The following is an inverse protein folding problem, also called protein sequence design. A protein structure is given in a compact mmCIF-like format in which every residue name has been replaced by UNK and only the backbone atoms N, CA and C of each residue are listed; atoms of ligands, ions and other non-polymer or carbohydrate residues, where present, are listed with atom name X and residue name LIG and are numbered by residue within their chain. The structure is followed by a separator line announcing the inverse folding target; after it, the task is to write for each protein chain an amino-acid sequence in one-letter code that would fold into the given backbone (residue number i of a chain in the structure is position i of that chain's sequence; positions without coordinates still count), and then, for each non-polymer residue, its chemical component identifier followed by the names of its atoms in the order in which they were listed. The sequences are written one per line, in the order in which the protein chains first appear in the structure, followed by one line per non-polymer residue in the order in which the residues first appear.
data_IF_184066010044
#
_entry.id   IF_184066010044
#
_cell.length_a   1.000
_cell.length_b   1.000
_cell.length_c   1.000
_cell.angle_alpha   90.00
_cell.angle_beta   90.00
_cell.angle_gamma   90.00
#
_symmetry.space_group_name_H-M   'P 1'
#
loop_
_entity.id
_entity.type
_entity.pdbx_description
1 polymer ?
#
# COMPACT_ATOMS: atom_id res chain seq x y z
N UNK A 1 -11.16 1.37 12.83
CA UNK A 1 -12.09 1.02 13.90
C UNK A 1 -13.17 2.00 14.52
N UNK A 2 -12.87 2.76 14.81
CA UNK A 2 -13.93 3.70 15.13
C UNK A 2 -15.53 3.72 14.45
N UNK A 3 -15.56 4.05 13.19
CA UNK A 3 -16.22 4.37 12.61
C UNK A 3 -16.61 2.95 11.75
N UNK A 4 -15.95 1.74 12.17
CA UNK A 4 -16.65 0.60 11.68
C UNK A 4 -17.60 0.14 12.76
N UNK A 5 -17.24 0.32 13.68
CA UNK A 5 -18.06 0.06 15.21
C UNK A 5 -19.68 1.10 15.36
N UNK A 6 -19.12 2.12 14.65
CA UNK A 6 -20.66 3.09 14.90
C UNK A 6 -21.19 2.86 13.29
N UNK A 7 -21.05 2.04 12.28
CA UNK A 7 -22.03 1.74 11.00
C UNK A 7 -22.29 0.29 10.58
N UNK A 8 -23.70 0.26 10.41
CA UNK A 8 -24.56 -0.78 10.00
C UNK A 8 -24.25 -1.72 8.51
N UNK A 9 -23.18 -0.90 7.55
CA UNK A 9 -23.38 -1.38 6.14
C UNK A 9 -22.46 -2.77 5.90
N UNK A 10 -23.10 -3.79 5.05
CA UNK A 10 -22.55 -5.26 4.57
C UNK A 10 -21.42 -4.93 4.21
N UNK A 11 -21.21 -3.56 3.43
CA UNK A 11 -19.80 -3.58 2.55
C UNK A 11 -19.02 -2.18 3.96
N UNK A 12 -17.87 -2.49 3.50
CA UNK A 12 -16.97 -1.43 4.08
C UNK A 12 -15.90 -0.72 2.98
N UNK A 13 -16.02 0.31 3.29
CA UNK A 13 -14.54 1.49 2.74
C UNK A 13 -14.20 2.28 3.54
N UNK A 14 -13.05 2.59 3.40
CA UNK A 14 -12.36 3.39 4.56
C UNK A 14 -12.26 4.64 3.25
N UNK A 15 -12.49 5.91 3.86
CA UNK A 15 -12.17 7.05 3.12
C UNK A 15 -11.78 8.22 3.79
N UNK A 16 -10.25 8.68 3.33
CA UNK A 16 -9.89 9.69 4.00
C UNK A 16 -10.59 11.31 3.72
N UNK A 17 -10.29 12.01 4.87
CA UNK A 17 -11.33 13.39 5.09
C UNK A 17 -10.80 14.08 4.00
N UNK A 18 -9.87 13.91 2.99
CA UNK A 18 -9.42 14.63 1.89
C UNK A 18 -9.33 14.07 0.35
N UNK A 19 -9.78 12.88 0.57
CA UNK A 19 -9.90 12.60 -1.22
C UNK A 19 -11.31 11.78 -1.41
N UNK A 20 -11.66 11.78 -2.19
CA UNK A 20 -13.18 11.67 -3.22
C UNK A 20 -13.40 10.60 -4.07
N UNK A 21 -14.23 9.93 -3.23
CA UNK A 21 -15.02 8.75 -4.28
C UNK A 21 -15.07 8.97 -5.86
N UNK A 22 -15.01 8.28 -6.79
CA UNK A 22 -15.56 8.63 -8.06
C UNK A 22 -16.94 8.17 -8.19
N UNK A 23 -18.03 9.08 -8.77
CA UNK A 23 -19.17 8.51 -9.14
C UNK A 23 -19.14 7.30 -9.50
N UNK A 24 -20.27 6.46 -9.13
CA UNK A 24 -20.25 5.05 -9.34
C UNK A 24 -19.39 3.63 -8.46
N UNK A 25 -18.32 4.49 -8.21
CA UNK A 25 -17.44 2.88 -7.66
C UNK A 25 -18.04 2.42 -6.48
N UNK A 26 -18.97 2.89 -5.57
CA UNK A 26 -19.70 2.12 -4.69
C UNK A 26 -20.38 1.18 -5.33
N UNK A 27 -21.22 1.85 -6.40
CA UNK A 27 -22.03 0.35 -7.14
C UNK A 27 -21.51 -0.52 -7.97
N UNK A 28 -20.37 -0.29 -8.50
CA UNK A 28 -19.71 -1.37 -9.31
C UNK A 28 -19.08 -1.89 -8.60
N UNK A 29 -18.29 -1.70 -6.82
CA UNK A 29 -17.42 -2.51 -6.57
C UNK A 29 -18.31 -3.69 -5.74
N UNK A 30 -19.71 -2.91 -5.42
CA UNK A 30 -21.07 -3.97 -4.60
C UNK A 30 -21.44 -4.64 -5.91
N UNK A 31 -21.82 -4.46 -6.94
CA UNK A 31 -22.06 -5.24 -7.79
C UNK A 31 -21.24 -6.37 -7.92
N UNK A 32 -19.91 -6.22 -8.03
CA UNK A 32 -18.72 -7.32 -8.09
C UNK A 32 -19.31 -8.12 -7.34
N UNK A 33 -18.69 -7.77 -5.98
CA UNK A 33 -18.61 -8.43 -4.68
C UNK A 33 -20.26 -9.31 -4.53
N UNK A 34 -21.50 -8.59 -5.22
CA UNK A 34 -22.55 -9.65 -4.85
C UNK A 34 -22.11 -10.94 -6.11
N UNK A 35 -21.80 -10.74 -7.41
CA UNK A 35 -21.42 -11.16 -8.24
C UNK A 35 -20.67 -12.61 -8.40
N UNK A 36 -19.81 -12.36 -7.40
CA UNK A 36 -18.25 -13.09 -6.92
C UNK A 36 -17.95 -13.04 -5.43
N UNK A 37 -18.86 -14.18 -5.17
CA UNK A 37 -18.64 -14.14 -3.85
C UNK A 37 -17.33 -14.30 -3.04
N UNK A 38 -15.99 -15.29 -3.85
CA UNK A 38 -14.95 -15.25 -3.92
C UNK A 38 -13.83 -14.08 -3.73
N UNK A 39 -14.52 -12.94 -4.07
CA UNK A 39 -13.48 -11.79 -4.35
C UNK A 39 -13.42 -11.46 -2.60
N UNK A 40 -12.28 -11.22 -2.88
CA UNK A 40 -11.65 -10.73 -0.98
C UNK A 40 -12.24 -9.60 -1.24
N UNK A 41 -12.09 -8.22 -2.15
CA UNK A 41 -11.98 -6.78 -1.87
C UNK A 41 -11.85 -6.42 -3.40
N UNK A 42 -12.61 -5.42 -3.80
CA UNK A 42 -12.45 -4.33 -5.65
C UNK A 42 -11.96 -2.98 -5.19
N UNK A 43 -11.30 -2.67 -6.04
CA UNK A 43 -10.10 -1.53 -6.11
C UNK A 43 -10.45 -0.78 -7.34
N UNK A 44 -9.77 -0.20 -7.95
CA UNK A 44 -9.55 0.77 -8.99
C UNK A 44 -8.64 1.36 -9.21
N UNK A 45 -8.49 2.42 -10.42
CA UNK A 45 -7.57 3.71 -10.32
C UNK A 45 -7.63 4.83 -9.61
N UNK A 46 -6.92 5.44 -9.24
CA UNK A 46 -6.74 6.60 -8.27
C UNK A 46 -5.94 7.37 -8.55
N UNK A 47 -6.26 7.83 -9.59
CA UNK A 47 -6.09 9.10 -10.04
C UNK A 47 -5.38 10.22 -8.85
N UNK A 48 -4.01 10.69 -8.90
CA UNK A 48 -4.03 11.95 -7.51
C UNK A 48 -4.33 13.68 -8.25
N UNK A 49 -4.65 13.98 -7.34
CA UNK A 49 -4.77 15.60 -7.18
C UNK A 49 -3.98 16.23 -6.67
N UNK A 50 -3.59 17.98 -6.98
CA UNK A 50 -3.41 19.03 -6.22
C UNK A 50 -4.64 20.19 -6.35
N UNK A 51 -4.64 20.48 -5.38
CA UNK A 51 -5.82 21.62 -4.82
C UNK A 51 -7.27 21.44 -5.69
N UNK A 52 -7.51 21.92 -6.71
CA UNK A 52 -9.11 20.98 -7.44
C UNK A 52 -8.72 19.69 -8.06
N UNK A 53 -10.20 18.76 -8.07
CA UNK A 53 -9.54 17.64 -8.66
C UNK A 53 -9.80 17.70 -10.20
N UNK A 54 -10.40 18.93 -11.27
CA UNK A 54 -9.83 19.03 -12.66
C UNK A 54 -8.36 18.42 -13.04
N UNK A 55 -7.24 18.73 -12.18
CA UNK A 55 -6.14 18.33 -12.84
C UNK A 55 -5.27 17.24 -11.98
N UNK A 56 -5.84 15.80 -12.71
CA UNK A 56 -5.27 14.54 -12.03
C UNK A 56 -4.05 14.13 -12.89
N UNK A 57 -3.30 13.61 -12.32
CA UNK A 57 -1.98 12.60 -12.64
C UNK A 57 -2.26 11.43 -12.11
N UNK A 58 -2.08 10.04 -12.92
CA UNK A 58 -2.27 8.61 -12.82
C UNK A 58 -1.44 8.31 -11.80
N UNK A 59 -1.84 7.91 -10.26
CA UNK A 59 -1.46 6.61 -9.31
C UNK A 59 -0.75 5.64 -10.14
N UNK A 60 0.64 5.30 -10.82
CA UNK A 60 1.13 4.16 -11.09
C UNK A 60 1.10 3.11 -9.93
N UNK A 61 -0.13 2.10 -9.54
CA UNK A 61 -0.37 1.36 -8.65
C UNK A 61 0.11 0.09 -9.48
N UNK A 62 0.98 -1.00 -9.11
CA UNK A 62 0.84 -1.94 -9.48
C UNK A 62 -0.01 -2.97 -9.59
N UNK A 63 -0.14 -3.78 -10.06
CA UNK A 63 -1.04 -4.91 -10.32
C UNK A 63 -1.15 -5.59 -8.90
N UNK A 64 -2.04 -6.48 -8.50
CA UNK A 64 -2.24 -6.91 -7.00
C UNK A 64 -1.30 -8.45 -7.40
N UNK A 65 -0.94 -8.52 -6.61
CA UNK A 65 0.01 -10.06 -6.13
C UNK A 65 -0.15 -9.86 -4.65
N UNK A 66 -0.10 -11.27 -4.02
CA UNK A 66 0.98 -11.68 -2.84
C UNK A 66 2.31 -10.73 -3.01
N UNK A 67 2.81 -11.40 -3.72
CA UNK A 67 4.41 -10.83 -3.97
C UNK A 67 4.23 -9.73 -4.12
N UNK A 68 3.78 -8.88 -4.84
CA UNK A 68 4.18 -7.43 -5.07
C UNK A 68 3.41 -6.75 -3.83
N UNK A 69 2.03 -7.42 -3.12
CA UNK A 69 1.33 -6.65 -1.66
C UNK A 69 2.58 -6.69 -0.41
N UNK A 70 3.09 -7.68 -0.47
CA UNK A 70 4.21 -8.33 0.41
C UNK A 70 5.44 -7.19 0.44
N UNK A 71 5.89 -6.96 -0.83
CA UNK A 71 6.92 -5.96 -1.46
C UNK A 71 6.19 -4.32 -1.11
N UNK A 72 5.39 -3.96 -1.28
CA UNK A 72 5.05 -2.59 -1.65
C UNK A 72 3.84 -2.37 -1.75
N UNK A 73 2.90 -1.79 -0.27
CA UNK A 73 1.28 -1.66 -0.63
C UNK A 73 1.27 -1.14 -1.78
N UNK A 74 0.33 -2.22 -2.72
CA UNK A 74 -0.21 -2.00 -3.81
C UNK A 74 -2.34 -1.75 -3.92
N UNK A 75 -2.41 -1.51 -2.57
CA UNK A 75 -3.64 -1.13 -2.43
C UNK A 75 -3.84 -0.35 -1.51
N UNK A 76 -5.09 0.61 -2.11
CA UNK A 76 -4.93 2.06 -0.96
C UNK A 76 -6.30 1.79 0.39
N UNK A 77 -5.99 2.53 0.99
CA UNK A 77 -7.28 2.47 1.89
C UNK A 77 -8.55 2.15 1.59
N UNK A 78 -8.97 2.97 0.65
CA UNK A 78 -10.45 3.06 -0.26
C UNK A 78 -10.81 2.05 -1.00
N UNK A 79 -9.99 1.03 -0.60
CA UNK A 79 -10.88 -0.63 -1.02
C UNK A 79 -12.34 -0.97 -0.87
N UNK A 80 -13.12 -1.63 -1.18
CA UNK A 80 -14.23 -2.14 -0.71
C UNK A 80 -14.34 -3.25 -0.64
N UNK A 81 -14.80 -4.25 0.65
CA UNK A 81 -14.36 -5.15 1.31
C UNK A 81 -16.21 -5.87 1.98
N UNK A 82 -16.83 -7.12 1.72
CA UNK A 82 -17.47 -6.96 2.80
C UNK A 82 -17.09 -7.14 4.39
N UNK A 83 -18.42 -6.28 5.44
CA UNK A 83 -17.78 -6.65 6.80
C UNK A 83 -17.75 -7.57 7.63
N UNK A 84 -17.94 -8.95 7.09
CA UNK A 84 -17.55 -10.20 7.03
C UNK A 84 -16.57 -10.57 7.28
N UNK A 85 -15.81 -10.07 6.22
CA UNK A 85 -13.94 -10.74 5.86
C UNK A 85 -13.34 -9.51 7.36
N UNK A 86 -13.85 -7.99 7.02
CA UNK A 86 -13.42 -7.27 8.11
C UNK A 86 -13.10 -8.07 9.35
N UNK A 87 -14.44 -8.39 10.05
CA UNK A 87 -14.56 -8.93 11.45
C UNK A 87 -14.18 -10.15 11.69
N UNK A 88 -13.31 -10.67 10.64
CA UNK A 88 -12.25 -11.66 11.38
C UNK A 88 -10.71 -10.89 11.74
N UNK A 89 -10.99 -10.03 11.48
CA UNK A 89 -9.52 -9.42 11.55
C UNK A 89 -9.72 -8.96 13.10
N UNK A 90 -8.00 -8.28 13.71
CA UNK A 90 -8.66 -7.35 14.64
C UNK A 90 -9.04 -5.72 14.43
N UNK A 91 -8.80 -5.57 12.81
CA UNK A 91 -9.24 -4.15 12.14
C UNK A 91 -7.58 -3.84 12.15
N UNK A 92 -7.81 -2.17 12.00
CA UNK A 92 -6.10 -1.81 12.03
C UNK A 92 -5.66 -1.72 13.56
N UNK A 93 -4.43 -2.22 13.45
CA UNK A 93 -3.72 -1.86 14.33
C UNK A 93 -2.88 -0.34 14.71
N UNK A 94 -3.27 0.38 16.01
CA UNK A 94 -2.93 0.98 16.61
C UNK A 94 -1.17 1.38 16.29
N UNK A 95 -0.62 0.50 16.44
CA UNK A 95 1.13 0.38 16.13
C UNK A 95 1.27 0.90 15.26
N UNK A 96 0.40 0.42 14.01
CA UNK A 96 0.92 1.45 12.54
C UNK A 96 0.20 2.58 12.17
N UNK A 97 -0.28 3.25 13.80
CA UNK A 97 -0.83 4.54 13.47
C UNK A 97 0.11 6.09 12.95
N UNK A 98 1.45 5.73 12.94
CA UNK A 98 2.49 6.64 12.66
C UNK A 98 2.59 6.58 10.85
N UNK A 99 2.04 5.41 10.54
CA UNK A 99 2.33 5.13 8.88
C UNK A 99 1.67 3.27 8.72
N UNK A 100 1.00 3.21 7.62
CA UNK A 100 1.35 1.81 6.76
C UNK A 100 0.07 1.00 7.88
N UNK A 101 -0.62 1.48 7.57
CA UNK A 101 -1.58 1.50 8.70
C UNK A 101 -2.45 -0.21 8.07
N UNK A 102 -2.74 0.95 7.14
CA UNK A 102 -3.28 0.20 5.56
C UNK A 102 -2.80 -1.11 5.24
N UNK A 103 -1.41 -1.29 4.93
CA UNK A 103 -0.79 -2.09 4.60
C UNK A 103 -1.06 -3.20 5.27
N UNK A 104 -0.50 -2.80 6.69
CA UNK A 104 -0.73 -3.58 7.88
C UNK A 104 -1.88 -4.54 7.86
N UNK A 105 -3.27 -3.91 7.70
CA UNK A 105 -4.50 -4.31 7.45
C UNK A 105 -5.05 -4.96 6.50
N UNK A 106 -4.63 -4.45 4.98
CA UNK A 106 -4.64 -5.78 4.03
C UNK A 106 -4.04 -7.18 4.10
N UNK A 107 -2.43 -6.97 4.86
CA UNK A 107 -2.02 -8.45 5.23
C UNK A 107 -2.89 -9.14 6.43
N UNK A 108 -2.81 -8.49 7.78
CA UNK A 108 -3.57 -9.41 8.45
C UNK A 108 -5.40 -9.54 7.77
N UNK A 109 -5.76 -8.93 6.44
CA UNK A 109 -6.99 -9.41 6.16
C UNK A 109 -6.68 -10.59 5.35
N UNK A 110 -5.46 -11.16 4.34
CA UNK A 110 -5.38 -11.85 3.54
C UNK A 110 -5.09 -13.01 4.64
N UNK A 111 -4.45 -12.75 5.82
CA UNK A 111 -4.08 -13.97 6.55
C UNK A 111 -5.17 -14.38 7.46
N UNK A 112 -6.58 -13.90 7.41
CA UNK A 112 -7.06 -14.49 8.62
C UNK A 112 -8.39 -14.95 7.45
N UNK A 113 -8.56 -14.56 5.72
CA UNK A 113 -9.39 -15.27 4.99
C UNK A 113 -8.79 -16.97 4.60
N UNK A 114 -9.40 -17.75 4.29
CA UNK A 114 -9.28 -19.16 3.74
C UNK A 114 -8.78 -18.84 2.19
N UNK A 115 -7.87 -19.98 1.95
CA UNK A 115 -7.26 -19.65 0.41
C UNK A 115 -6.28 -18.63 -0.42
N UNK A 116 -6.59 -18.25 -1.34
CA UNK A 116 -5.31 -17.15 -1.84
C UNK A 116 -6.53 -16.01 -1.99
N UNK A 117 -6.14 -14.38 -1.86
CA UNK A 117 -7.15 -13.63 -1.79
C UNK A 117 -7.30 -13.07 -3.37
N UNK A 118 -8.70 -12.51 -4.11
CA UNK A 118 -8.98 -12.79 -4.94
C UNK A 118 -9.27 -10.85 -5.16
N UNK A 119 -8.67 -10.47 -5.70
CA UNK A 119 -8.50 -8.83 -5.70
C UNK A 119 -8.86 -8.43 -7.40
N UNK A 120 -9.96 -7.73 -7.08
CA UNK A 120 -10.36 -7.15 -8.70
C UNK A 120 -10.37 -5.84 -8.66
N UNK A 121 -9.64 -5.15 -10.08
CA UNK A 121 -8.99 -4.24 -10.16
C UNK A 121 -10.37 -3.40 -10.92
N UNK A 122 -11.20 -2.47 -11.06
CA UNK A 122 -11.99 -1.63 -11.93
C UNK A 122 -10.82 -1.02 -12.64
N UNK A 123 -11.50 -1.20 -14.13
CA UNK A 123 -10.59 -0.39 -14.90
C UNK A 123 -10.96 1.18 -15.25
N UNK A 124 -12.48 1.53 -14.42
CA UNK A 124 -12.96 3.25 -14.23
C UNK A 124 -11.99 3.88 -13.07
N UNK A 125 -11.47 4.89 -12.86
CA UNK A 125 -11.52 5.26 -11.60
C UNK A 125 -12.67 5.47 -10.00
N UNK A 126 -12.26 5.16 -9.57
CA UNK A 126 -12.67 5.04 -7.87
C UNK A 126 -12.28 5.61 -7.03
N UNK A 127 -11.23 6.66 -6.87
CA UNK A 127 -10.93 7.37 -6.05
C UNK A 127 -10.06 8.61 -6.41
N UNK A 128 -9.91 9.81 -6.28
CA UNK A 128 -8.98 11.02 -6.49
C UNK A 128 -8.81 11.28 -5.17
N UNK A 129 -7.28 10.84 -5.49
CA UNK A 129 -6.19 10.73 -4.02
C UNK A 129 -5.56 12.05 -4.09
N UNK A 130 -5.93 12.99 -3.03
CA UNK A 130 -5.40 14.24 -2.59
C UNK A 130 -3.66 14.20 -2.22
N UNK A 131 -3.07 14.64 -3.20
CA UNK A 131 -1.69 15.24 -2.84
C UNK A 131 -1.33 16.61 -2.22
N UNK A 132 -0.89 16.25 -1.23
CA UNK A 132 -0.41 17.85 0.10
C UNK A 132 1.07 17.90 -0.14
N UNK A 133 1.46 19.35 -0.39
CA UNK A 133 2.90 19.65 0.33
C UNK A 133 3.47 19.13 1.42
N UNK A 134 4.05 18.54 1.77
CA UNK A 134 4.69 17.90 3.35
C UNK A 134 3.77 16.78 3.86
N UNK A 135 3.23 15.86 3.67
CA UNK A 135 1.73 15.14 3.45
C UNK A 135 3.12 14.07 4.45
N UNK A 136 2.42 13.42 5.69
CA UNK A 136 2.99 12.59 6.69
C UNK A 136 4.15 11.46 5.75
N UNK A 137 3.85 11.14 4.77
CA UNK A 137 4.99 9.99 3.52
C UNK A 137 5.87 11.15 3.38
N UNK A 138 5.91 12.18 3.50
CA UNK A 138 6.66 13.09 3.06
C UNK A 138 7.64 13.24 4.09
N UNK A 139 7.92 13.11 5.03
CA UNK A 139 8.25 13.60 6.60
C UNK A 139 9.15 12.74 6.78
N UNK A 140 8.18 11.15 6.52
CA UNK A 140 8.54 9.68 7.05
C UNK A 140 10.45 9.64 6.91
N UNK A 141 10.96 9.45 7.57
CA UNK A 141 12.68 9.26 7.99
C UNK A 141 12.92 7.88 7.44
N UNK A 142 13.85 7.46 6.96
CA UNK A 142 14.22 6.40 6.61
C UNK A 142 14.62 5.27 8.17
N UNK A 143 14.80 5.97 9.20
CA UNK A 143 15.40 4.89 9.94
C UNK A 143 13.44 4.32 10.51
N UNK A 144 12.35 5.47 10.42
CA UNK A 144 11.03 4.90 11.05
C UNK A 144 10.21 4.56 9.79
N UNK A 145 11.13 4.40 8.61
CA UNK A 145 10.28 3.51 7.74
C UNK A 145 11.21 2.02 7.94
N UNK A 146 12.25 1.59 8.00
CA UNK A 146 12.72 0.39 8.58
C UNK A 146 12.33 -0.08 9.56
N UNK A 147 12.09 0.49 10.92
CA UNK A 147 11.25 0.11 11.94
C UNK A 147 9.47 0.18 11.32
N UNK A 148 9.14 0.46 10.88
CA UNK A 148 7.67 -0.11 9.78
C UNK A 148 8.06 -1.10 9.00
N UNK A 149 9.31 -1.10 8.63
CA UNK A 149 8.96 -2.54 7.96
C UNK A 149 9.35 -3.36 8.35
N UNK A 150 10.27 -3.79 9.59
CA UNK A 150 10.35 -4.34 10.53
C UNK A 150 9.41 -4.98 11.53
N UNK A 151 8.74 -4.41 11.91
CA UNK A 151 7.00 -4.70 12.57
C UNK A 151 6.09 -5.46 11.52
N UNK A 152 6.26 -5.13 10.41
CA UNK A 152 5.28 -5.46 9.10
C UNK A 152 6.17 -6.89 9.42
N UNK A 153 7.54 -7.52 9.28
CA UNK A 153 7.90 -8.27 9.16
C UNK A 153 7.35 -9.24 9.99
N UNK A 154 7.68 -8.84 10.90
CA UNK A 154 7.87 -9.40 12.48
C UNK A 154 6.12 -10.47 12.44
N UNK A 155 4.98 -9.40 12.66
CA UNK A 155 3.77 -9.74 12.39
C UNK A 155 3.29 -10.44 11.36
N UNK A 156 3.55 -10.47 10.11
CA UNK A 156 2.98 -11.11 9.29
C UNK A 156 4.33 -13.08 8.66
N UNK A 157 5.00 -12.92 9.21
CA UNK A 157 6.31 -13.34 9.44
C UNK A 157 5.65 -14.92 9.05
N UNK A 158 4.89 -15.58 8.99
CA UNK A 158 4.10 -16.82 8.60
C UNK A 158 3.69 -16.23 6.84
N UNK A 159 2.97 -15.68 6.92
CA UNK A 159 2.64 -14.98 5.25
C UNK A 159 4.02 -14.65 4.27
N UNK A 160 4.84 -14.24 5.06
CA UNK A 160 5.92 -13.97 4.57
C UNK A 160 6.52 -14.94 3.95
N UNK A 161 7.05 -15.90 4.73
CA UNK A 161 7.67 -17.50 4.60
C UNK A 161 6.88 -18.19 3.74
N UNK A 162 5.53 -17.81 3.34
CA UNK A 162 5.03 -18.65 2.34
C UNK A 162 4.64 -18.33 0.99
N UNK A 163 5.59 -16.97 0.98
CA UNK A 163 5.89 -16.56 -0.55
C UNK A 163 7.12 -15.79 -1.11
N UNK A 164 7.73 -15.85 0.39
CA UNK A 164 9.29 -15.61 -0.28
C UNK A 164 10.11 -16.49 0.69
N UNK A 165 10.56 -17.61 0.38
CA UNK A 165 11.20 -18.97 1.53
C UNK A 165 12.10 -18.56 1.99
N UNK A 166 13.29 -18.21 1.08
CA UNK A 166 14.61 -16.93 1.26
C UNK A 166 14.47 -15.82 1.43
N UNK A 167 14.33 -14.78 2.59
CA UNK A 167 14.39 -13.73 3.05
C UNK A 167 15.35 -12.88 1.88
N UNK A 168 16.67 -13.09 1.39
CA UNK A 168 16.78 -12.88 0.37
C UNK A 168 16.35 -12.18 -1.33
N UNK A 169 14.91 -13.24 -1.06
CA UNK A 169 14.31 -12.95 -2.01
C UNK A 169 12.90 -11.81 -1.87
N UNK A 170 13.08 -11.51 -0.49
CA UNK A 170 11.96 -10.68 -0.14
C UNK A 170 12.31 -9.52 -1.37
N UNK A 171 11.37 -8.40 -1.61
CA UNK A 171 11.42 -7.14 -2.30
C UNK A 171 12.39 -6.11 -1.24
N UNK A 172 11.85 -6.35 -0.01
CA UNK A 172 12.15 -5.40 1.21
C UNK A 172 14.12 -5.56 0.88
N UNK A 173 14.48 -6.96 0.98
CA UNK A 173 16.01 -6.94 0.99
C UNK A 173 16.28 -6.56 -0.86
N UNK A 174 15.56 -6.77 -1.89
CA UNK A 174 15.80 -6.39 -2.80
C UNK A 174 16.35 -4.80 -3.00
N UNK A 175 15.04 -3.90 -2.56
CA UNK A 175 15.31 -2.86 -2.24
C UNK A 175 16.28 -2.09 -1.24
N UNK A 176 16.98 -2.82 -0.34
CA UNK A 176 17.90 -1.94 0.49
C UNK A 176 18.99 -2.78 -0.11
N UNK A 177 19.50 -3.83 -1.09
CA UNK A 177 20.38 -4.42 -2.28
C UNK A 177 20.10 -3.04 -2.73
N UNK A 178 18.91 -2.26 -4.08
CA UNK A 178 18.85 -1.95 -4.76
C UNK A 178 19.66 -0.28 -4.13
N UNK A 179 19.31 0.04 -2.76
CA UNK A 179 19.38 1.46 -2.08
C UNK A 179 20.91 1.16 -1.93
N UNK A 180 21.91 0.18 -1.28
CA UNK A 180 22.94 0.26 -0.99
C UNK A 180 24.25 0.64 -2.49
N UNK A 181 23.22 -0.32 -3.28
CA UNK A 181 24.05 -0.57 -4.86
C UNK A 181 24.77 1.19 -5.15
N UNK A 182 23.46 1.79 -5.05
CA UNK A 182 22.89 3.27 -5.37
C UNK A 182 23.95 4.07 -4.51
N UNK A 183 23.43 3.93 -3.52
CA UNK A 183 24.86 5.12 -2.33
C UNK A 183 26.22 4.75 -2.65
N UNK A 184 26.58 3.42 -3.13
CA UNK A 184 27.83 3.01 -3.35
C UNK A 184 28.18 3.32 -4.87
N UNK A 185 27.71 3.31 -5.98
CA UNK A 185 28.00 4.08 -7.24
C UNK A 185 27.42 5.76 -6.94
N UNK A 186 26.59 6.21 -6.20
CA UNK A 186 27.11 7.54 -5.60
C UNK A 186 28.52 8.53 -5.35
N UNK A 187 29.13 7.27 -4.46
CA UNK A 187 29.97 7.48 -3.35
C UNK A 187 31.23 7.82 -4.15
N UNK A 188 31.31 6.63 -5.41
CA UNK A 188 31.92 6.16 -6.03
C UNK A 188 32.09 7.10 -7.13
N UNK A 189 31.43 8.01 -7.85
CA UNK A 189 30.95 9.13 -8.72
C UNK A 189 31.54 10.34 -7.71
N UNK A 190 31.06 10.39 -6.81
CA UNK A 190 31.65 11.70 -6.00
C UNK A 190 33.58 11.54 -5.96
N UNK A 191 34.11 10.47 -5.43
CA UNK A 191 35.44 10.20 -5.08
C UNK A 191 36.24 10.31 -6.06
N UNK A 192 35.76 9.37 -8.02
CA UNK A 192 36.35 9.82 -8.84
C UNK A 192 36.44 11.38 -9.34
N UNK A 193 35.16 12.19 -9.15
CA UNK A 193 35.08 13.82 -9.53
C UNK A 193 35.71 14.48 -8.49
N UNK A 194 36.42 13.90 -7.39
CA UNK A 194 37.19 15.08 -6.83
C UNK A 194 38.55 14.71 -6.94
N UNK A 195 39.07 13.37 -7.57
CA UNK A 195 40.06 12.84 -7.84
C UNK A 195 40.43 13.65 -9.29
N UNK A 196 39.89 13.67 -10.18
CA UNK A 196 39.50 14.64 -11.77
C UNK A 196 39.94 15.85 -11.11
N UNK A 197 39.30 16.04 -10.33
CA UNK A 197 39.20 18.17 -9.91
C UNK A 197 40.45 18.03 -9.47
N UNK A 198 41.25 17.18 -8.70
CA UNK A 198 43.21 17.14 -8.06
C UNK A 198 43.93 16.94 -9.30
N UNK A 199 43.51 16.09 -10.27
CA UNK A 199 44.63 15.74 -11.93
C UNK A 199 44.28 16.79 -12.39
N UNK A 200 43.97 17.65 -12.79
CA UNK A 200 43.59 18.58 -13.61
C UNK A 200 43.36 19.92 -13.09
N UNK A 201 43.46 20.22 -12.00
CA UNK A 201 43.89 21.69 -11.44
C UNK A 201 45.07 21.79 -11.46
#
# INVERSE_FOLDING_TARGET
NAGVAASAGRYLLFLDADDLLAPGYLEAAVAALEADPSLTLVYGAAPRFKGAPDRTIPWDLPPFSMGTMLSRNCLYVSCVLRRADFDRTAGFDPAFGAGYEDWDFWLSLFEALPGEPRVLRLEQPCLYYRTRHGSRNARVTDTVLKDIRRRLWDKHKNLYAKYFPDPLQTAEYQRLKRSFDKAARWSLAWKLRLLWRRLFS
#
